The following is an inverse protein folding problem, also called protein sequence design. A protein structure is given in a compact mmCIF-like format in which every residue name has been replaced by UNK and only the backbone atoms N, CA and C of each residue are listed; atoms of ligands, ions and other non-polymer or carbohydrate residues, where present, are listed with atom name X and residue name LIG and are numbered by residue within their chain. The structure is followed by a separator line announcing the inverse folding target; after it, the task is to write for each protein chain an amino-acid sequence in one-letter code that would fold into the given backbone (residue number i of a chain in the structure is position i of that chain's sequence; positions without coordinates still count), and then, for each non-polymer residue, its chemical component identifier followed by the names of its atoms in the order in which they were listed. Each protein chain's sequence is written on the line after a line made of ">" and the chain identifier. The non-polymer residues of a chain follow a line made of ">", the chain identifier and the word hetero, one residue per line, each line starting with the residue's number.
data_IF_175683041711
#
_entry.id   IF_175683041711
#
_cell.length_a   1.000
_cell.length_b   1.000
_cell.length_c   1.000
_cell.angle_alpha   90.00
_cell.angle_beta   90.00
_cell.angle_gamma   90.00
#
_symmetry.space_group_name_H-M   'P 1'
#
loop_
_entity.id
_entity.type
_entity.pdbx_description
1 polymer ?
#
# COMPACT_ATOMS: atom_id res chain seq x y z
N UNK A 1 23.62 31.78 49.41
CA UNK A 1 22.06 31.26 50.19
C UNK A 1 21.35 32.70 49.58
N UNK A 2 20.37 31.80 48.71
CA UNK A 2 19.18 32.68 47.94
C UNK A 2 17.74 31.84 48.30
N UNK A 3 17.47 33.00 49.08
CA UNK A 3 15.98 32.47 49.42
C UNK A 3 14.86 31.99 48.30
N UNK A 4 14.37 30.99 48.14
CA UNK A 4 13.53 30.21 47.79
C UNK A 4 11.95 31.51 47.52
N UNK A 5 11.44 31.84 46.66
CA UNK A 5 10.35 32.60 46.31
C UNK A 5 9.22 31.63 45.63
N UNK A 6 8.66 30.39 46.60
CA UNK A 6 7.66 29.71 46.21
C UNK A 6 6.24 31.19 45.30
N UNK A 7 6.53 30.86 44.32
CA UNK A 7 5.09 31.11 43.65
C UNK A 7 3.93 30.76 44.00
N UNK A 8 3.61 30.31 44.79
CA UNK A 8 2.02 30.05 44.97
C UNK A 8 1.01 30.01 43.84
N UNK A 9 1.07 29.09 43.14
CA UNK A 9 0.15 28.70 41.54
C UNK A 9 -1.72 28.82 42.13
N UNK A 10 -2.47 29.69 41.88
CA UNK A 10 -3.23 29.95 42.03
C UNK A 10 -4.41 28.88 41.08
N UNK A 11 -4.72 27.82 40.80
CA UNK A 11 -5.29 27.11 40.10
C UNK A 11 -6.44 27.58 39.64
N UNK A 12 -6.52 28.32 38.23
CA UNK A 12 -7.46 28.79 37.73
C UNK A 12 -8.93 27.77 37.64
N UNK A 13 -9.64 28.31 37.57
CA UNK A 13 -11.50 27.46 38.37
C UNK A 13 -11.52 26.72 36.34
N UNK A 14 -12.04 25.38 36.62
CA UNK A 14 -12.50 24.80 35.59
C UNK A 14 -13.53 25.41 34.86
N UNK A 15 -13.89 26.07 33.67
CA UNK A 15 -14.26 26.58 33.13
C UNK A 15 -14.65 25.48 31.86
N UNK A 16 -15.05 24.31 32.11
CA UNK A 16 -15.72 23.48 31.10
C UNK A 16 -16.67 24.09 30.32
N UNK A 17 -16.35 25.36 29.75
CA UNK A 17 -17.23 25.46 28.59
C UNK A 17 -17.10 24.49 26.74
N UNK A 18 -18.37 24.63 26.77
CA UNK A 18 -18.36 23.87 25.36
C UNK A 18 -17.27 24.23 24.53
N UNK A 19 -16.18 25.01 24.53
CA UNK A 19 -14.76 25.40 23.80
C UNK A 19 -13.76 24.62 23.81
N UNK A 20 -13.98 23.95 25.03
CA UNK A 20 -12.61 22.76 25.49
C UNK A 20 -12.32 21.76 25.09
N UNK A 21 -14.09 21.01 24.83
CA UNK A 21 -14.00 19.81 23.92
C UNK A 21 -13.68 19.77 22.81
N UNK A 22 -13.83 20.78 21.61
CA UNK A 22 -13.49 21.26 20.70
C UNK A 22 -11.74 20.98 20.41
N UNK A 23 -11.24 21.93 21.47
CA UNK A 23 -9.45 21.88 21.48
C UNK A 23 -9.37 20.87 21.62
N UNK A 24 -9.30 19.98 22.40
CA UNK A 24 -9.20 19.15 22.94
C UNK A 24 -8.90 18.00 21.72
N UNK A 25 -9.96 17.95 20.54
CA UNK A 25 -10.34 17.09 19.87
C UNK A 25 -9.16 17.31 18.34
N UNK A 26 -9.57 18.81 18.66
CA UNK A 26 -8.44 19.09 17.46
C UNK A 26 -6.75 18.80 17.99
N UNK A 27 -6.48 19.02 19.33
CA UNK A 27 -5.25 18.06 19.37
C UNK A 27 -4.62 16.72 18.87
N UNK A 28 -6.08 15.95 18.85
CA UNK A 28 -6.02 14.56 18.68
C UNK A 28 -5.58 14.71 17.51
N UNK A 29 -6.42 15.44 16.65
CA UNK A 29 -6.02 14.80 15.00
C UNK A 29 -4.79 15.25 14.67
N UNK A 30 -4.44 16.35 15.31
CA UNK A 30 -2.82 16.88 15.08
C UNK A 30 -2.08 15.66 15.09
N UNK A 31 -2.13 14.97 16.37
CA UNK A 31 -0.81 14.01 17.21
C UNK A 31 -1.24 12.76 16.06
N UNK A 32 -2.11 12.58 15.24
CA UNK A 32 -2.49 11.34 14.74
C UNK A 32 -2.19 11.77 13.27
N UNK A 33 -2.76 12.73 13.19
CA UNK A 33 -2.45 13.14 11.29
C UNK A 33 -0.68 13.86 11.25
N UNK A 34 -0.16 14.25 12.44
CA UNK A 34 1.12 14.65 12.22
C UNK A 34 1.01 16.20 11.43
N UNK A 35 0.16 16.67 11.01
CA UNK A 35 -0.30 17.91 10.48
C UNK A 35 0.24 19.44 11.45
N UNK A 36 1.12 19.96 10.43
CA UNK A 36 1.26 21.07 11.47
C UNK A 36 0.42 22.04 11.12
N UNK A 37 0.36 22.61 12.79
CA UNK A 37 -0.95 23.70 13.32
C UNK A 37 -1.24 25.07 12.23
N UNK A 38 0.36 25.26 11.99
CA UNK A 38 0.23 26.28 10.82
C UNK A 38 0.09 25.70 9.68
N UNK A 39 -0.94 26.44 8.82
CA UNK A 39 -1.57 26.21 7.38
C UNK A 39 -0.57 26.17 6.30
N UNK A 40 0.07 27.74 6.50
CA UNK A 40 1.14 27.77 5.45
C UNK A 40 2.36 27.05 5.50
N UNK A 41 2.66 26.42 6.80
CA UNK A 41 3.91 25.64 7.00
C UNK A 41 3.80 24.19 6.65
N UNK A 42 2.50 24.09 6.77
CA UNK A 42 1.46 22.44 6.13
C UNK A 42 2.10 22.97 4.70
N UNK A 43 1.41 23.65 3.97
CA UNK A 43 1.28 24.09 2.56
C UNK A 43 2.80 24.22 1.72
N UNK A 44 3.42 24.33 2.56
CA UNK A 44 5.22 24.63 1.92
C UNK A 44 5.67 23.32 2.16
N UNK A 45 5.79 22.46 3.38
CA UNK A 45 5.62 21.14 3.39
C UNK A 45 4.84 19.94 2.12
N UNK A 46 4.15 20.51 2.02
CA UNK A 46 3.61 19.40 0.89
C UNK A 46 3.70 19.54 -0.16
N UNK A 47 4.20 21.02 -0.64
CA UNK A 47 4.37 21.66 -1.96
C UNK A 47 6.15 20.91 -2.14
N UNK A 48 6.54 20.73 -1.01
CA UNK A 48 8.23 20.00 -1.15
C UNK A 48 8.54 18.75 -1.41
N UNK A 49 6.87 18.03 -1.01
CA UNK A 49 6.98 16.67 -1.30
C UNK A 49 6.31 16.31 -2.80
N UNK A 50 5.70 17.02 -3.21
CA UNK A 50 5.05 16.91 -4.65
C UNK A 50 6.40 16.25 -5.99
N UNK A 51 7.34 17.11 -5.72
CA UNK A 51 8.37 16.96 -6.55
C UNK A 51 8.55 15.75 -6.72
N UNK A 52 9.14 15.11 -5.67
CA UNK A 52 9.76 13.94 -4.86
C UNK A 52 8.65 12.62 -5.41
N UNK A 53 7.32 12.82 -5.09
CA UNK A 53 6.50 12.12 -5.05
C UNK A 53 5.77 11.55 -6.59
N UNK A 54 6.46 13.05 -7.52
CA UNK A 54 5.88 12.52 -9.11
C UNK A 54 6.77 11.74 -9.29
N UNK A 55 8.35 12.25 -9.13
CA UNK A 55 9.64 11.95 -9.67
C UNK A 55 9.48 9.90 -9.21
N UNK A 56 9.62 9.94 -7.83
CA UNK A 56 9.04 8.29 -7.22
C UNK A 56 8.04 7.70 -7.80
N UNK A 57 7.25 8.10 -8.19
CA UNK A 57 5.76 7.34 -8.75
C UNK A 57 5.96 6.89 -9.97
N UNK A 58 7.00 8.03 -11.00
CA UNK A 58 7.56 8.06 -12.26
C UNK A 58 8.42 6.63 -12.41
N UNK A 59 9.32 6.75 -11.42
CA UNK A 59 10.39 5.31 -11.38
C UNK A 59 9.32 3.83 -10.53
N UNK A 60 9.05 3.78 -9.62
CA UNK A 60 7.68 2.49 -9.85
C UNK A 60 7.01 2.36 -10.79
N UNK A 61 6.42 3.52 -11.33
CA UNK A 61 5.32 3.19 -12.82
C UNK A 61 6.83 2.25 -13.93
N UNK A 62 7.87 2.94 -14.30
CA UNK A 62 8.89 1.77 -14.85
C UNK A 62 9.15 0.69 -14.14
N UNK A 63 9.29 0.57 -12.81
CA UNK A 63 9.45 -0.91 -13.00
C UNK A 63 8.73 -1.88 -12.34
N UNK A 64 7.27 -1.41 -12.22
CA UNK A 64 6.09 -1.93 -12.49
C UNK A 64 5.88 -2.15 -14.12
N UNK A 65 6.04 -1.70 -14.57
CA UNK A 65 6.27 -1.97 -16.07
C UNK A 65 7.52 -3.35 -16.86
N UNK A 66 8.80 -2.93 -16.30
CA UNK A 66 9.48 -3.74 -16.23
C UNK A 66 9.78 -5.17 -15.85
N UNK A 67 8.90 -5.52 -14.36
CA UNK A 67 8.16 -6.38 -14.02
C UNK A 67 7.21 -7.25 -15.07
N UNK A 68 6.30 -6.23 -15.16
CA UNK A 68 5.03 -6.96 -15.86
C UNK A 68 5.60 -7.68 -16.71
N UNK A 69 6.66 -7.16 -17.81
CA UNK A 69 6.77 -7.15 -19.29
C UNK A 69 7.63 -8.71 -19.02
N UNK A 70 8.34 -8.46 -18.17
CA UNK A 70 9.47 -9.75 -17.61
C UNK A 70 8.30 -11.36 -17.45
N UNK A 71 7.50 -10.87 -16.17
CA UNK A 71 6.18 -11.44 -16.04
C UNK A 71 5.95 -12.48 -17.77
N UNK A 72 5.38 -11.65 -18.56
CA UNK A 72 4.87 -11.75 -19.93
C UNK A 72 6.00 -12.81 -20.93
N UNK A 73 6.80 -12.55 -20.63
CA UNK A 73 7.97 -13.48 -21.22
C UNK A 73 8.22 -14.76 -20.62
N UNK A 74 7.63 -14.45 -19.72
CA UNK A 74 7.76 -16.18 -18.37
C UNK A 74 7.18 -17.13 -18.57
N UNK A 75 5.81 -16.41 -18.93
CA UNK A 75 4.66 -17.13 -18.52
C UNK A 75 3.99 -17.98 -19.67
N UNK A 76 4.56 -17.55 -20.97
CA UNK A 76 4.28 -18.81 -22.22
C UNK A 76 5.46 -20.04 -22.12
N UNK A 77 6.50 -19.96 -20.99
CA UNK A 77 7.14 -21.39 -21.19
C UNK A 77 6.48 -22.34 -19.95
N UNK A 78 5.55 -21.68 -19.46
CA UNK A 78 4.35 -22.69 -18.67
C UNK A 78 4.18 -23.65 -19.00
N UNK A 79 4.43 -25.48 -19.17
CA UNK A 79 4.11 -25.90 -20.33
C UNK A 79 2.36 -25.85 -20.68
N UNK A 80 2.34 -26.32 -22.00
CA UNK A 80 0.79 -26.42 -22.19
C UNK A 80 -0.19 -27.33 -21.89
N UNK A 81 -1.16 -27.06 -21.56
CA UNK A 81 -2.42 -27.62 -20.38
C UNK A 81 -3.24 -27.68 -21.55
N UNK A 82 -3.43 -29.00 -22.26
CA UNK A 82 -4.97 -29.01 -23.51
C UNK A 82 -5.97 -28.96 -22.52
N UNK A 83 -6.04 -28.70 -21.41
CA UNK A 83 -7.56 -28.00 -20.60
C UNK A 83 -7.91 -27.24 -20.96
N UNK A 84 -9.26 -26.96 -21.56
CA UNK A 84 -10.00 -25.72 -21.46
C UNK A 84 -9.85 -24.68 -20.31
N UNK A 85 -9.95 -25.48 -19.39
CA UNK A 85 -10.31 -24.66 -17.45
C UNK A 85 -8.64 -23.93 -17.39
N UNK A 86 -7.91 -24.55 -17.58
CA UNK A 86 -6.20 -23.91 -17.69
C UNK A 86 -6.15 -23.14 -18.54
N UNK A 87 -6.51 -22.78 -19.37
CA UNK A 87 -6.65 -21.56 -20.82
C UNK A 87 -7.30 -20.76 -20.05
N UNK A 88 -8.41 -20.67 -19.54
CA UNK A 88 -9.54 -19.63 -18.70
C UNK A 88 -8.77 -19.07 -18.12
N UNK A 89 -8.12 -19.80 -16.95
CA UNK A 89 -7.65 -19.36 -15.65
C UNK A 89 -6.30 -18.04 -16.24
N UNK A 90 -5.21 -19.00 -17.09
CA UNK A 90 -4.26 -18.06 -18.01
C UNK A 90 -5.02 -17.27 -18.32
N UNK A 91 -6.00 -16.98 -19.37
CA UNK A 91 -6.48 -15.83 -19.77
C UNK A 91 -7.13 -14.60 -19.41
N UNK A 92 -7.61 -15.10 -17.32
CA UNK A 92 -7.83 -14.39 -16.16
C UNK A 92 -6.40 -13.46 -15.82
N UNK A 93 -5.80 -14.28 -15.93
CA UNK A 93 -4.04 -14.00 -15.21
C UNK A 93 -3.80 -12.67 -15.73
N UNK A 94 -3.52 -12.71 -17.42
CA UNK A 94 -3.35 -11.84 -18.53
C UNK A 94 -4.25 -10.99 -18.53
N UNK A 95 -5.42 -11.00 -18.46
CA UNK A 95 -5.97 -9.91 -18.38
C UNK A 95 -5.93 -9.00 -16.88
N UNK A 96 -5.65 -9.77 -15.71
CA UNK A 96 -4.93 -8.76 -14.39
C UNK A 96 -3.82 -8.30 -14.87
N UNK A 97 -2.82 -8.78 -15.47
CA UNK A 97 -0.97 -8.88 -16.04
C UNK A 97 -1.41 -7.20 -16.69
N UNK A 98 -2.31 -7.42 -17.65
CA UNK A 98 -2.67 -6.40 -18.80
C UNK A 98 -3.35 -5.24 -18.08
N UNK A 99 -3.97 -5.39 -17.17
CA UNK A 99 -4.58 -4.28 -16.42
C UNK A 99 -3.66 -3.27 -15.70
N UNK A 100 -2.67 -4.33 -15.07
CA UNK A 100 -1.20 -3.67 -14.13
C UNK A 100 -0.42 -3.28 -15.08
N UNK A 101 -0.53 -3.33 -16.21
CA UNK A 101 0.19 -2.86 -17.62
C UNK A 101 -0.33 -1.35 -17.74
N UNK A 102 -1.32 -1.47 -17.80
CA UNK A 102 -2.19 -0.40 -18.14
C UNK A 102 -2.40 0.59 -17.18
N UNK A 103 -2.32 0.41 -15.85
CA UNK A 103 -2.16 1.22 -14.75
C UNK A 103 -0.75 1.95 -14.53
N UNK A 104 0.02 1.56 -15.17
CA UNK A 104 1.59 1.25 -15.13
C UNK A 104 1.92 2.94 -16.15
N UNK A 105 1.64 2.24 -17.24
CA UNK A 105 1.56 3.60 -18.57
C UNK A 105 0.73 4.38 -18.33
N UNK A 106 -0.53 4.06 -18.09
CA UNK A 106 -1.18 5.78 -17.52
C UNK A 106 -0.41 6.41 -16.65
N UNK A 107 0.13 5.97 -15.37
CA UNK A 107 0.68 6.71 -14.61
C UNK A 107 2.02 6.99 -14.85
N UNK A 108 2.78 6.72 -16.14
CA UNK A 108 3.83 7.01 -16.56
C UNK A 108 3.17 8.40 -17.18
N UNK A 109 2.41 8.29 -18.21
CA UNK A 109 1.88 9.49 -18.96
C UNK A 109 1.59 10.81 -18.03
N UNK A 110 0.95 10.27 -17.07
CA UNK A 110 0.37 11.28 -16.49
C UNK A 110 1.75 11.87 -15.33
N UNK A 111 2.79 11.34 -14.92
CA UNK A 111 3.69 11.60 -13.94
C UNK A 111 5.07 12.24 -15.23
N UNK A 112 5.12 11.64 -16.38
CA UNK A 112 6.21 12.06 -17.07
C UNK A 112 5.75 13.64 -17.83
N UNK A 113 4.89 14.06 -17.60
CA UNK A 113 4.44 15.13 -18.86
C UNK A 113 4.61 16.43 -17.40
N UNK A 114 5.64 17.30 -17.63
CA UNK A 114 5.36 18.37 -16.39
C UNK A 114 4.28 19.46 -16.34
N UNK A 115 3.66 19.50 -17.50
CA UNK A 115 2.47 19.86 -17.90
C UNK A 115 1.21 19.88 -16.89
N UNK A 116 1.13 18.22 -16.77
CA UNK A 116 -0.07 17.57 -15.89
C UNK A 116 0.43 17.30 -14.84
N UNK A 117 1.61 17.24 -14.40
CA UNK A 117 2.08 17.19 -13.44
C UNK A 117 1.99 18.64 -12.21
N UNK A 118 2.53 19.70 -12.73
CA UNK A 118 2.38 21.09 -12.29
C UNK A 118 0.78 21.20 -12.13
N UNK A 119 -0.14 20.71 -12.88
CA UNK A 119 -1.61 21.18 -12.21
C UNK A 119 -2.03 20.09 -11.32
N UNK A 120 -1.35 19.29 -11.39
CA UNK A 120 -2.07 18.20 -10.14
C UNK A 120 -2.25 18.93 -9.20
N UNK A 121 -3.03 18.65 -7.91
CA UNK A 121 -3.01 19.37 -6.49
C UNK A 121 -2.74 17.83 -5.57
N UNK A 122 -1.62 18.46 -4.94
CA UNK A 122 -0.59 17.42 -4.09
C UNK A 122 -1.40 16.34 -3.39
N UNK A 123 -2.72 16.87 -2.77
CA UNK A 123 -3.85 15.79 -2.16
C UNK A 123 -4.04 15.18 -3.20
N UNK A 124 -4.56 15.62 -4.11
CA UNK A 124 -5.17 14.53 -5.77
C UNK A 124 -3.60 13.57 -6.00
N UNK A 125 -2.62 14.02 -6.18
CA UNK A 125 -1.78 13.13 -6.38
C UNK A 125 -1.48 11.73 -5.51
N UNK A 126 -1.48 12.44 -4.40
CA UNK A 126 -1.62 11.12 -3.20
C UNK A 126 -2.59 10.10 -2.78
N UNK A 127 -3.64 11.10 -3.04
CA UNK A 127 -5.09 9.64 -3.31
C UNK A 127 -5.01 8.79 -4.53
N UNK A 128 -4.67 9.82 -5.79
CA UNK A 128 -4.53 8.71 -6.72
C UNK A 128 -3.15 7.32 -6.50
N UNK A 129 -1.87 8.05 -5.79
CA UNK A 129 -1.39 6.84 -5.98
C UNK A 129 -1.67 5.95 -4.62
N UNK A 130 -2.04 6.30 -4.02
CA UNK A 130 -3.09 4.89 -2.96
C UNK A 130 -4.28 4.25 -3.57
N UNK A 131 -4.71 4.97 -4.88
CA UNK A 131 -6.08 4.15 -5.08
C UNK A 131 -5.35 3.53 -6.64
N UNK A 132 -4.25 3.90 -7.18
CA UNK A 132 -3.35 2.81 -8.04
C UNK A 132 -3.03 1.61 -6.98
N UNK A 133 -2.35 2.07 -5.51
CA UNK A 133 -2.03 0.89 -5.25
C UNK A 133 -2.74 -0.17 -4.79
N UNK A 134 -3.95 0.37 -4.10
CA UNK A 134 -5.18 -0.34 -3.71
C UNK A 134 -5.46 -1.25 -4.75
N UNK A 135 -5.67 -0.82 -5.87
CA UNK A 135 -5.68 -1.20 -7.04
C UNK A 135 -4.80 -3.00 -7.72
N UNK A 136 -3.82 -2.53 -7.15
CA UNK A 136 -3.01 -3.13 -7.66
C UNK A 136 -2.80 -4.63 -6.42
N UNK A 137 -3.20 -4.67 -5.01
CA UNK A 137 -3.37 -5.44 -4.12
C UNK A 137 -4.30 -6.52 -4.57
N UNK A 138 -5.57 -6.27 -4.94
CA UNK A 138 -6.59 -7.70 -5.62
C UNK A 138 -5.88 -8.48 -7.13
N UNK A 139 -5.32 -7.46 -7.79
CA UNK A 139 -4.35 -7.48 -9.11
C UNK A 139 -3.19 -8.82 -8.83
N UNK A 140 -2.54 -8.69 -7.98
CA UNK A 140 -1.97 -9.73 -7.45
C UNK A 140 -2.14 -11.32 -7.22
N UNK A 141 -3.37 -11.31 -6.67
CA UNK A 141 -3.93 -12.35 -6.12
C UNK A 141 -4.72 -13.30 -7.65
N UNK A 142 -5.18 -12.39 -8.64
CA UNK A 142 -5.47 -12.45 -10.19
C UNK A 142 -4.74 -13.15 -10.86
N UNK A 143 -3.58 -12.52 -10.32
CA UNK A 143 -1.77 -12.93 -11.52
C UNK A 143 -1.55 -14.22 -10.88
N UNK A 144 -2.35 -14.66 -10.05
CA UNK A 144 -1.59 -16.18 -9.32
C UNK A 144 -2.73 -17.52 -9.90
N UNK A 145 -2.35 -18.17 -10.50
CA UNK A 145 -2.88 -19.50 -11.02
C UNK A 145 -3.42 -20.19 -9.98
N UNK A 146 -3.37 -19.99 -9.06
CA UNK A 146 -4.15 -20.98 -7.86
C UNK A 146 -5.05 -20.48 -7.61
N UNK A 147 -5.17 -18.84 -7.04
CA UNK A 147 -6.29 -18.33 -7.00
C UNK A 147 -7.09 -17.63 -8.20
N UNK A 148 -6.50 -17.08 -9.42
CA UNK A 148 -7.32 -17.08 -10.59
C UNK A 148 -8.54 -18.81 -10.73
N UNK A 149 -7.84 -19.79 -10.61
CA UNK A 149 -8.68 -21.01 -10.72
C UNK A 149 -9.79 -21.33 -9.64
N UNK A 150 -9.66 -20.69 -8.36
CA UNK A 150 -10.21 -20.31 -7.52
C UNK A 150 -11.48 -19.64 -7.73
N UNK A 151 -11.17 -18.30 -8.23
CA UNK A 151 -12.13 -17.47 -8.48
C UNK A 151 -13.29 -17.77 -9.49
N UNK A 152 -12.32 -18.61 -10.28
CA UNK A 152 -13.20 -19.29 -12.08
C UNK A 152 -14.34 -20.08 -11.21
N UNK A 153 -14.05 -20.86 -9.95
CA UNK A 153 -15.02 -22.17 -9.30
C UNK A 153 -14.32 -23.39 -9.60
N UNK A 154 -12.96 -23.21 -10.79
CA UNK A 154 -12.24 -24.53 -10.67
C UNK A 154 -11.33 -25.05 -9.75
N UNK A 155 -11.17 -26.39 -9.20
CA UNK A 155 -9.93 -27.17 -8.34
C UNK A 155 -8.86 -26.79 -8.80
N UNK A 156 -7.95 -26.11 -8.56
CA UNK A 156 -6.19 -25.72 -9.12
C UNK A 156 -5.70 -27.03 -9.50
N UNK A 157 -6.00 -27.95 -8.41
CA UNK A 157 -5.20 -29.52 -8.06
C UNK A 157 -5.59 -30.42 -9.73
N UNK A 158 -6.64 -30.55 -9.90
CA UNK A 158 -7.25 -30.96 -11.00
C UNK A 158 -7.28 -29.87 -12.00
N UNK A 159 -7.12 -28.90 -12.34
CA UNK A 159 -6.87 -27.94 -13.47
C UNK A 159 -5.75 -27.60 -13.63
N UNK A 160 -4.27 -27.92 -12.70
CA UNK A 160 -3.18 -28.01 -13.50
C UNK A 160 -2.21 -28.86 -13.13
N UNK A 161 -2.66 -30.10 -12.42
CA UNK A 161 -1.79 -31.19 -12.21
C UNK A 161 -1.78 -31.74 -13.60
N UNK A 162 -0.53 -32.10 -14.28
CA UNK A 162 0.01 -32.78 -15.14
C UNK A 162 0.15 -34.39 -14.40
N UNK A 163 0.37 -35.76 -15.53
CA UNK A 163 0.20 -36.89 -15.05
C UNK A 163 2.00 -37.02 -14.58
N UNK A 164 2.95 -35.76 -15.23
CA UNK A 164 3.90 -35.94 -14.43
C UNK A 164 4.26 -34.94 -13.91
N UNK A 165 4.03 -33.68 -13.17
CA UNK A 165 4.33 -32.75 -12.61
C UNK A 165 3.21 -32.50 -11.49
N UNK A 166 2.85 -32.93 -10.28
CA UNK A 166 2.52 -31.70 -9.26
C UNK A 166 2.96 -30.67 -8.81
N UNK A 167 2.11 -29.61 -9.53
CA UNK A 167 2.68 -29.03 -9.20
C UNK A 167 2.28 -27.83 -7.76
N UNK A 168 3.01 -27.45 -6.63
CA UNK A 168 3.31 -27.43 -5.39
C UNK A 168 2.92 -25.84 -5.47
N UNK A 169 0.93 -25.50 -4.93
CA UNK A 169 1.21 -23.66 -4.84
C UNK A 169 1.30 -23.64 -3.40
N UNK A 170 1.68 -22.39 -3.37
CA UNK A 170 2.03 -21.65 -1.69
C UNK A 170 1.60 -19.79 -2.04
N UNK A 171 1.34 -19.42 -1.01
CA UNK A 171 1.05 -18.44 -1.13
C UNK A 171 2.31 -17.25 -1.12
N UNK A 172 3.32 -17.91 -0.75
CA UNK A 172 4.76 -16.87 -0.65
C UNK A 172 4.97 -15.88 -2.26
N UNK A 173 4.37 -16.52 -3.26
CA UNK A 173 4.44 -15.32 -4.39
C UNK A 173 3.75 -14.11 -4.07
N UNK A 174 2.49 -14.34 -3.61
CA UNK A 174 1.67 -13.19 -2.99
C UNK A 174 1.76 -12.42 -2.16
N UNK A 175 1.98 -12.97 -1.06
CA UNK A 175 2.62 -12.09 0.03
C UNK A 175 3.57 -11.56 -0.35
N UNK A 176 4.69 -11.98 -1.31
CA UNK A 176 6.18 -11.25 -1.35
C UNK A 176 5.85 -9.94 -2.36
N UNK A 177 4.79 -10.24 -3.21
CA UNK A 177 4.35 -9.30 -3.92
C UNK A 177 4.00 -7.64 -3.31
N UNK A 178 3.06 -8.08 -1.97
CA UNK A 178 2.51 -7.57 -1.51
C UNK A 178 3.46 -6.77 -0.70
N UNK A 179 4.49 -7.23 -0.24
CA UNK A 179 5.03 -6.86 1.03
C UNK A 179 6.08 -6.07 -0.16
N UNK A 180 6.21 -5.94 -1.21
CA UNK A 180 7.38 -4.91 -2.51
C UNK A 180 6.28 -4.36 -2.36
N UNK A 181 4.92 -4.36 -2.62
CA UNK A 181 3.88 -3.09 -2.79
C UNK A 181 3.67 -2.58 -1.87
N UNK A 182 4.20 -3.07 -0.26
CA UNK A 182 3.22 -1.98 0.94
C UNK A 182 4.98 -1.40 1.13
N UNK A 183 6.65 -1.90 1.08
CA UNK A 183 7.50 -1.40 1.03
C UNK A 183 8.04 -0.17 0.12
N UNK A 184 7.56 -0.65 -1.29
CA UNK A 184 7.77 0.78 -2.12
C UNK A 184 6.84 2.05 -1.72
N UNK A 185 5.65 1.56 -1.10
CA UNK A 185 4.49 2.74 -1.02
C UNK A 185 5.52 3.21 0.33
N UNK A 186 5.76 2.86 1.16
CA UNK A 186 6.39 3.33 2.38
C UNK A 186 7.99 4.15 2.19
N UNK A 187 8.49 3.58 1.60
CA UNK A 187 10.04 3.79 1.13
C UNK A 187 9.84 4.91 0.23
N UNK A 188 9.68 4.76 -0.67
CA UNK A 188 9.74 5.19 -2.04
C UNK A 188 8.90 6.80 -2.01
N UNK A 189 7.36 6.81 -2.04
CA UNK A 189 6.68 7.88 -2.04
C UNK A 189 6.16 8.29 -0.98
N UNK A 190 6.66 9.77 -0.74
CA UNK A 190 6.46 10.49 0.42
C UNK A 190 5.08 11.14 0.60
N UNK A 191 4.10 9.91 1.06
CA UNK A 191 2.41 9.84 1.51
C UNK A 191 2.42 9.80 2.79
N UNK A 192 1.37 10.71 3.49
CA UNK A 192 1.43 10.75 4.21
C UNK A 192 1.03 9.68 4.97
N UNK A 193 1.23 8.79 6.48
CA UNK A 193 0.93 7.60 6.84
C UNK A 193 -0.44 7.53 6.87
N UNK A 194 -1.45 8.29 7.13
CA UNK A 194 -2.75 8.66 7.37
C UNK A 194 -3.93 7.66 6.25
N UNK A 195 -2.50 8.31 5.04
CA UNK A 195 -3.38 8.15 3.31
C UNK A 195 -2.97 6.45 2.91
N UNK A 196 -1.87 5.93 3.85
CA UNK A 196 -1.42 4.88 3.19
C UNK A 196 -2.07 3.63 4.47
N UNK A 197 -2.50 4.23 5.17
CA UNK A 197 -3.35 2.90 6.33
C UNK A 197 -4.80 2.40 5.56
N UNK A 198 -5.69 3.07 5.09
CA UNK A 198 -6.74 2.14 3.14
C UNK A 198 -6.14 1.45 2.83
N UNK A 199 -4.49 1.20 2.18
CA UNK A 199 -4.30 0.12 1.58
C UNK A 199 -3.67 -0.76 2.52
N UNK A 200 -3.10 -0.26 3.56
CA UNK A 200 -2.23 -1.79 4.39
C UNK A 200 -3.52 -2.33 4.96
N UNK A 201 -4.35 -1.75 5.32
CA UNK A 201 -5.93 -2.87 5.80
C UNK A 201 -6.13 -3.59 4.70
N UNK A 202 -6.40 -2.95 3.64
CA UNK A 202 -6.85 -3.47 2.21
C UNK A 202 -5.53 -4.93 2.08
N UNK A 203 -4.78 -4.76 2.24
CA UNK A 203 -3.80 -5.69 2.11
C UNK A 203 -3.89 -7.30 2.87
N UNK A 204 -4.04 -7.11 4.47
CA UNK A 204 -3.93 -7.59 5.05
C UNK A 204 -5.73 -8.69 4.81
N UNK A 205 -6.28 -7.85 4.86
CA UNK A 205 -7.93 -8.39 3.99
C UNK A 205 -8.33 -8.68 3.17
N UNK A 206 -7.42 -8.80 2.15
CA UNK A 206 -7.23 -9.56 0.61
C UNK A 206 -6.86 -10.38 1.21
N UNK A 207 -5.57 -11.00 1.76
CA UNK A 207 -5.16 -11.75 2.46
C UNK A 207 -5.86 -12.52 3.32
N UNK A 208 -6.53 -12.23 3.93
CA UNK A 208 -7.14 -12.94 4.72
C UNK A 208 -8.50 -13.77 4.11
N UNK A 209 -9.25 -12.65 3.16
CA UNK A 209 -10.30 -13.32 2.07
C UNK A 209 -9.90 -14.39 0.89
N UNK A 210 -8.86 -14.03 0.40
CA UNK A 210 -8.17 -15.31 -0.31
C UNK A 210 -7.83 -16.48 0.21
N UNK A 211 -7.31 -16.49 1.48
CA UNK A 211 -6.80 -17.86 2.17
C UNK A 211 -7.95 -18.45 2.55
N UNK A 212 -8.53 -17.91 3.25
CA UNK A 212 -9.66 -18.26 4.36
C UNK A 212 -10.90 -18.77 3.53
N UNK A 213 -11.33 -17.72 2.57
CA UNK A 213 -12.74 -17.86 2.02
C UNK A 213 -12.72 -18.27 0.53
N UNK A 214 -11.91 -18.21 -0.26
CA UNK A 214 -11.49 -19.42 -1.17
C UNK A 214 -10.78 -20.76 -1.08
N UNK A 215 -9.95 -20.58 0.27
CA UNK A 215 -8.92 -21.79 0.52
C UNK A 215 -8.11 -21.76 -0.14
N UNK A 216 -6.72 -21.07 0.62
CA UNK A 216 -5.40 -20.75 0.44
C UNK A 216 -4.45 -22.42 0.11
N UNK A 217 -3.49 -22.43 -0.68
CA UNK A 217 -2.65 -23.85 -0.62
C UNK A 217 -1.63 -24.27 0.83
N UNK A 218 -1.77 -22.81 1.54
CA UNK A 218 -0.78 -22.92 2.70
C UNK A 218 -1.78 -23.84 3.92
N UNK A 219 -2.84 -24.25 3.81
CA UNK A 219 -3.86 -24.94 4.48
C UNK A 219 -4.20 -24.15 6.12
N UNK A 220 -3.54 -24.89 7.18
CA UNK A 220 -3.58 -24.73 8.15
C UNK A 220 -2.63 -23.79 8.75
N UNK A 221 -1.15 -23.52 7.84
CA UNK A 221 -0.19 -22.54 8.40
C UNK A 221 -0.78 -21.27 7.79
N UNK A 222 -1.71 -21.28 7.04
CA UNK A 222 -2.20 -19.78 6.35
C UNK A 222 -2.61 -18.83 8.22
N UNK A 223 -3.04 -19.20 9.01
CA UNK A 223 -2.81 -18.60 10.51
C UNK A 223 -2.21 -17.76 10.83
N UNK A 224 -0.74 -18.83 10.46
CA UNK A 224 0.91 -18.25 10.90
C UNK A 224 1.15 -16.98 10.10
N UNK A 225 1.05 -17.57 8.77
CA UNK A 225 1.34 -16.78 7.38
C UNK A 225 0.47 -15.14 7.75
N UNK A 226 -0.72 -15.50 8.37
CA UNK A 226 -1.76 -13.72 8.20
C UNK A 226 -1.22 -13.17 9.15
N UNK A 227 -0.65 -13.94 10.78
CA UNK A 227 0.26 -13.24 11.64
C UNK A 227 0.90 -12.39 11.15
N UNK A 228 2.06 -13.18 10.60
CA UNK A 228 3.28 -12.59 10.38
C UNK A 228 3.41 -11.64 8.85
N UNK A 229 2.38 -11.43 8.07
CA UNK A 229 1.88 -10.42 7.54
C UNK A 229 1.19 -9.46 7.96
N UNK A 230 0.57 -9.71 9.04
CA UNK A 230 -0.17 -8.30 9.41
C UNK A 230 0.42 -7.59 10.31
N UNK A 231 1.89 -8.37 11.34
CA UNK A 231 3.03 -7.85 12.02
C UNK A 231 3.60 -7.38 11.09
N UNK A 232 4.03 -7.35 10.02
CA UNK A 232 4.95 -6.68 8.48
C UNK A 232 4.35 -5.52 8.64
N UNK A 233 3.02 -5.70 8.51
CA UNK A 233 2.71 -4.45 7.46
C UNK A 233 2.33 -3.24 8.93
N UNK A 234 1.83 -3.64 10.14
CA UNK A 234 2.31 -2.35 11.43
C UNK A 234 3.70 -2.08 11.41
N UNK A 235 4.68 -3.39 11.64
CA UNK A 235 5.93 -2.49 11.78
C UNK A 235 6.27 -1.64 10.47
N UNK A 236 5.90 -2.05 9.40
CA UNK A 236 6.09 -0.98 7.99
C UNK A 236 5.16 0.52 8.56
N UNK A 237 4.11 0.25 9.38
CA UNK A 237 3.57 1.51 9.31
C UNK A 237 3.83 2.73 10.40
N UNK A 238 4.64 1.94 11.27
CA UNK A 238 5.47 2.74 12.37
C UNK A 238 6.70 3.20 12.08
N UNK A 239 7.59 1.98 11.06
CA UNK A 239 8.47 2.92 10.38
C UNK A 239 8.28 4.34 10.31
N UNK A 240 7.12 4.09 8.68
CA UNK A 240 6.84 5.34 7.94
C UNK A 240 6.50 6.63 8.60
N UNK A 241 5.42 6.32 9.67
CA UNK A 241 5.27 7.34 11.00
C UNK A 241 6.46 7.86 11.45
N UNK A 242 7.52 6.76 11.88
CA UNK A 242 8.77 7.55 12.82
C UNK A 242 9.44 8.28 11.26
N UNK A 243 9.39 8.34 10.61
CA UNK A 243 9.92 8.81 9.48
C UNK A 243 9.41 10.10 9.02
N UNK A 244 8.19 9.94 8.74
CA UNK A 244 7.13 11.29 9.09
C UNK A 244 7.70 12.11 10.22
N UNK A 245 7.47 11.47 11.15
CA UNK A 245 8.00 12.95 12.20
C UNK A 245 9.28 13.06 11.95
N UNK A 246 9.88 12.25 11.43
CA UNK A 246 11.48 12.92 11.88
C UNK A 246 11.77 14.26 10.89
N UNK A 247 10.83 13.96 9.38
CA UNK A 247 10.87 15.10 8.28
C UNK A 247 10.28 16.24 9.06
N UNK A 248 8.84 15.78 9.94
CA UNK A 248 9.00 17.21 10.27
C UNK A 248 9.50 17.88 11.05
N UNK A 249 9.75 17.52 12.13
CA UNK A 249 10.74 18.15 13.34
C UNK A 249 11.48 18.80 12.19
N UNK A 250 12.82 18.35 11.70
CA UNK A 250 13.90 19.02 10.71
C UNK A 250 12.93 20.12 10.16
N UNK A 251 12.26 20.45 9.84
CA UNK A 251 11.62 21.60 9.41
C UNK A 251 11.52 22.51 10.10
N UNK A 252 11.13 22.16 11.61
CA UNK A 252 10.93 23.23 12.13
C UNK A 252 12.18 23.88 12.91
N UNK A 253 13.17 23.53 12.42
CA UNK A 253 14.47 23.59 12.63
C UNK A 253 14.90 25.30 11.89
N UNK A 254 14.71 25.32 10.61
CA UNK A 254 14.62 25.94 9.30
C UNK A 254 13.99 27.24 9.56
#
# INVERSE_FOLDING_TARGET
>A
MAQGQRRSFKHPLSSTGPGADTAMRELDIYRVTLRFRNARTEEYFVRSQKDRLVNNYFWLAVQLLLVSCSMLVIWPFAPPLDRPEANRTRLLGMVALGSVMLAAIVTLIATGKETISARLHPNVAEVAAVAVMMFLVPMVYLMDLYYASKCLGYDPGSTWANDRIVYKFSDTRCILAQSVLILASHLTLPLRWVVLAPQEVLSVLAYAGFAFVLGGPDGSDAWSTLLLFTALVICSAIGRRTIEMHQRESLQQI
#
